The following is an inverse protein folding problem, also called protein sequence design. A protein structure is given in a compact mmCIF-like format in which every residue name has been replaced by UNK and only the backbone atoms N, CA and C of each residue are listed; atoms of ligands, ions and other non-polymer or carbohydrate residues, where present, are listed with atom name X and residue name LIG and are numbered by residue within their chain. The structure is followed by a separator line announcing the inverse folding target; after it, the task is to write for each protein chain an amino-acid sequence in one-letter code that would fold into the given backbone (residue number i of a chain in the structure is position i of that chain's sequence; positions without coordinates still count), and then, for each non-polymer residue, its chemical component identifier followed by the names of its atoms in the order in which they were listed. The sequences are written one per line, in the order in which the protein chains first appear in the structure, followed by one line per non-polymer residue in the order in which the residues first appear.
data_IF_181499747665
#
_entry.id   IF_181499747665
#
_cell.length_a   1.000
_cell.length_b   1.000
_cell.length_c   1.000
_cell.angle_alpha   90.00
_cell.angle_beta   90.00
_cell.angle_gamma   90.00
#
_symmetry.space_group_name_H-M   'P 1'
#
loop_
_entity.id
_entity.type
_entity.pdbx_description
1 polymer ?
#
# COMPACT_ATOMS: atom_id res chain seq x y z
N UNK A 1 -23.41 -19.54 -11.39
CA UNK A 1 -23.71 -18.75 -10.46
C UNK A 1 -23.27 -17.40 -10.86
N UNK A 2 -24.31 -16.25 -10.33
CA UNK A 2 -23.68 -14.88 -10.63
C UNK A 2 -22.43 -14.57 -10.01
N UNK A 3 -21.88 -13.54 -10.35
CA UNK A 3 -20.60 -12.76 -9.99
C UNK A 3 -20.87 -11.92 -8.69
N UNK A 4 -20.75 -12.26 -7.92
CA UNK A 4 -20.58 -11.43 -6.72
C UNK A 4 -20.50 -9.93 -6.71
N UNK A 5 -21.18 -9.05 -6.44
CA UNK A 5 -21.78 -7.75 -6.91
C UNK A 5 -20.34 -7.01 -6.14
N UNK A 6 -19.64 -6.95 -4.86
CA UNK A 6 -19.00 -6.27 -4.49
C UNK A 6 -17.46 -7.16 -5.26
N UNK A 7 -17.75 -7.73 -6.04
CA UNK A 7 -16.11 -8.44 -6.76
C UNK A 7 -15.30 -7.27 -7.34
N UNK A 8 -14.62 -7.07 -8.19
CA UNK A 8 -13.90 -6.54 -8.54
C UNK A 8 -13.94 -6.72 -10.40
N UNK A 9 -14.29 -5.71 -10.80
CA UNK A 9 -15.04 -6.22 -12.18
C UNK A 9 -13.65 -6.31 -13.09
N UNK A 10 -12.90 -5.38 -13.00
CA UNK A 10 -11.71 -4.78 -13.78
C UNK A 10 -10.80 -6.15 -13.77
N UNK A 11 -10.47 -6.24 -14.94
CA UNK A 11 -9.30 -7.75 -15.43
C UNK A 11 -7.69 -7.18 -14.50
N UNK A 12 -6.99 -8.09 -14.10
CA UNK A 12 -5.70 -7.97 -12.90
C UNK A 12 -4.80 -8.34 -14.09
N UNK A 13 -3.35 -7.92 -14.40
CA UNK A 13 -2.92 -7.07 -13.20
C UNK A 13 -3.79 -5.07 -13.51
N UNK A 14 -3.78 -4.37 -12.88
CA UNK A 14 -4.04 -2.92 -13.31
C UNK A 14 -3.16 -2.33 -14.06
N UNK A 15 -3.28 -1.87 -15.07
CA UNK A 15 -2.22 -0.91 -16.00
C UNK A 15 -2.02 0.28 -15.48
N UNK A 16 -0.64 0.85 -15.48
CA UNK A 16 0.03 1.94 -14.86
C UNK A 16 -0.98 3.30 -14.98
N UNK A 17 -1.74 3.06 -15.84
CA UNK A 17 -2.71 4.52 -16.18
C UNK A 17 -4.26 4.23 -15.79
N UNK A 18 -4.45 3.11 -14.76
CA UNK A 18 -6.15 2.49 -14.58
C UNK A 18 -6.65 3.68 -14.12
N UNK A 19 -7.35 3.71 -14.73
CA UNK A 19 -8.41 5.31 -13.93
C UNK A 19 -10.34 4.99 -14.17
N UNK A 20 -10.39 3.14 -14.23
CA UNK A 20 -11.63 3.16 -14.85
C UNK A 20 -12.56 3.00 -13.48
N UNK A 21 -12.23 2.90 -12.72
CA UNK A 21 -12.71 2.56 -11.25
C UNK A 21 -12.48 4.04 -10.70
N UNK A 22 -13.36 4.92 -10.18
CA UNK A 22 -13.36 6.04 -9.37
C UNK A 22 -13.07 5.82 -7.84
N UNK A 23 -13.14 4.62 -7.74
CA UNK A 23 -12.60 4.09 -6.40
C UNK A 23 -11.32 3.77 -6.07
N UNK A 24 -10.52 3.85 -7.60
CA UNK A 24 -8.98 3.28 -7.41
C UNK A 24 -8.05 4.09 -6.61
N UNK A 25 -7.45 3.18 -5.72
CA UNK A 25 -6.05 3.65 -5.20
C UNK A 25 -5.02 2.88 -5.25
N UNK A 26 -4.03 3.28 -6.08
CA UNK A 26 -2.71 2.84 -6.30
C UNK A 26 -2.45 1.74 -5.89
N UNK A 27 -1.43 1.14 -5.66
CA UNK A 27 -1.07 -0.23 -4.70
C UNK A 27 0.23 -0.85 -5.39
N UNK A 28 1.43 -1.08 -4.91
CA UNK A 28 2.08 -1.64 -5.63
C UNK A 28 2.34 -2.59 -4.91
N UNK A 29 2.31 -4.25 -5.20
CA UNK A 29 2.28 -5.14 -4.42
C UNK A 29 3.83 -6.05 -5.24
N UNK A 30 4.20 -6.69 -4.28
CA UNK A 30 5.78 -7.35 -4.56
C UNK A 30 5.60 -8.98 -3.97
N UNK A 31 5.13 -9.93 -4.54
CA UNK A 31 5.27 -11.03 -3.98
C UNK A 31 6.79 -11.43 -3.82
N UNK A 32 6.89 -12.62 -2.58
CA UNK A 32 7.99 -12.85 -2.69
C UNK A 32 7.83 -14.47 -2.93
N UNK A 33 8.43 -15.34 -3.10
CA UNK A 33 8.39 -16.48 -3.63
C UNK A 33 8.78 -17.71 -2.09
N UNK A 34 8.80 -18.60 -2.97
CA UNK A 34 9.33 -20.11 -1.33
C UNK A 34 9.94 -19.89 -1.05
N UNK A 35 11.61 -19.23 -1.71
CA UNK A 35 12.45 -18.74 -1.26
C UNK A 35 13.16 -17.00 -0.83
N UNK A 36 11.69 -16.33 -0.50
CA UNK A 36 11.94 -14.71 -0.61
C UNK A 36 12.82 -14.52 -1.13
N UNK A 37 12.44 -14.47 -2.97
CA UNK A 37 12.94 -13.92 -4.04
C UNK A 37 11.80 -13.25 -4.40
N UNK A 38 11.69 -11.50 -4.26
CA UNK A 38 10.91 -10.98 -4.80
C UNK A 38 10.41 -11.13 -6.24
N UNK A 39 9.17 -11.36 -6.57
CA UNK A 39 8.29 -11.61 -8.06
C UNK A 39 8.50 -9.99 -8.54
N UNK A 40 7.78 -9.98 -9.88
CA UNK A 40 7.70 -8.76 -10.55
C UNK A 40 6.68 -8.21 -9.92
N UNK A 41 6.91 -6.62 -9.58
CA UNK A 41 5.95 -5.59 -8.99
C UNK A 41 4.36 -5.65 -9.70
N UNK A 42 3.38 -6.02 -9.57
CA UNK A 42 2.07 -5.76 -9.22
C UNK A 42 1.73 -4.38 -9.19
N UNK A 43 1.17 -3.91 -9.85
CA UNK A 43 -0.03 -2.59 -9.60
C UNK A 43 -1.05 -3.25 -9.11
N UNK A 44 -1.75 -3.09 -7.97
CA UNK A 44 -3.33 -3.30 -7.68
C UNK A 44 -3.92 -2.25 -6.68
N UNK A 45 -4.81 -2.23 -6.02
CA UNK A 45 -5.68 -1.31 -5.96
C UNK A 45 -5.76 -1.50 -3.70
N UNK A 46 -6.09 -0.10 -3.32
CA UNK A 46 -5.90 -0.33 -1.93
C UNK A 46 -7.30 -0.92 -1.44
N UNK A 47 -7.90 -0.76 -2.13
CA UNK A 47 -9.20 -1.81 -1.16
C UNK A 47 -9.40 -2.65 -1.82
N UNK A 48 -8.88 -3.46 -2.55
CA UNK A 48 -8.60 -4.94 -3.65
C UNK A 48 -8.61 -6.25 -2.10
N UNK A 49 -9.29 -6.93 -2.08
CA UNK A 49 -9.29 -7.87 -0.40
C UNK A 49 -9.69 -9.54 -1.11
N UNK A 50 -9.31 -10.13 -0.75
CA UNK A 50 -9.68 -11.73 -0.86
C UNK A 50 -10.54 -11.92 0.11
N UNK A 51 -12.03 -12.54 -0.46
CA UNK A 51 -13.15 -12.97 0.01
C UNK A 51 -13.46 -14.59 0.09
N UNK A 52 -13.89 -15.42 0.41
CA UNK A 52 -14.41 -16.78 0.22
C UNK A 52 -15.76 -17.02 -0.09
N UNK A 53 -16.01 -17.48 -1.30
CA UNK A 53 -17.00 -18.06 -1.91
C UNK A 53 -17.39 -18.67 -0.88
N UNK A 54 -19.18 -19.25 -0.93
CA UNK A 54 -20.03 -20.07 0.27
C UNK A 54 -18.88 -21.74 -0.42
N UNK A 55 -18.66 -21.67 -1.57
CA UNK A 55 -18.00 -23.12 -2.06
C UNK A 55 -16.87 -23.34 -1.28
N UNK A 56 -16.28 -24.44 -0.49
CA UNK A 56 -15.21 -24.73 -0.13
C UNK A 56 -13.70 -24.78 -1.52
N UNK A 57 -12.79 -23.88 -0.50
CA UNK A 57 -11.44 -23.13 -1.22
C UNK A 57 -11.75 -22.96 -2.47
N UNK A 58 -12.94 -21.86 -2.43
CA UNK A 58 -12.83 -20.96 -3.35
C UNK A 58 -13.40 -19.65 -2.93
N UNK A 59 -12.12 -18.53 -3.67
CA UNK A 59 -11.90 -17.02 -3.13
C UNK A 59 -12.24 -16.60 -4.13
N UNK A 60 -12.32 -15.00 -4.17
CA UNK A 60 -12.66 -13.94 -5.39
C UNK A 60 -12.20 -12.78 -4.62
N UNK A 61 -11.61 -11.67 -6.06
CA UNK A 61 -11.07 -10.23 -5.20
C UNK A 61 -12.25 -9.35 -5.29
N UNK A 62 -12.86 -9.29 -3.98
CA UNK A 62 -13.50 -8.12 -3.34
C UNK A 62 -13.04 -6.74 -3.29
N UNK A 63 -14.08 -6.16 -3.56
CA UNK A 63 -13.80 -4.57 -2.73
C UNK A 63 -14.01 -4.36 -1.71
N UNK A 64 -13.43 -4.05 -0.55
CA UNK A 64 -13.75 -3.77 0.81
C UNK A 64 -14.95 -2.53 0.90
N UNK A 65 -14.73 -1.63 0.10
CA UNK A 65 -15.95 -0.93 -0.01
C UNK A 65 -17.11 -1.11 -0.46
N UNK A 66 -16.88 -2.23 -1.12
CA UNK A 66 -18.52 -3.01 -1.72
C UNK A 66 -18.66 -2.92 -3.33
N UNK A 67 -19.97 -3.26 -3.60
CA UNK A 67 -20.46 -3.00 -4.94
C UNK A 67 -20.21 -1.95 -5.94
N UNK A 68 -20.52 -1.50 -7.08
CA UNK A 68 -20.49 -0.44 -7.62
C UNK A 68 -20.79 1.28 -7.31
N UNK A 69 -21.91 0.98 -6.50
CA UNK A 69 -22.89 1.93 -5.98
C UNK A 69 -22.25 2.34 -4.68
N UNK A 70 -21.56 2.05 -3.92
CA UNK A 70 -20.81 1.76 -2.74
C UNK A 70 -19.41 2.09 -2.92
N UNK A 71 -18.81 2.13 -4.01
CA UNK A 71 -17.51 2.67 -4.76
C UNK A 71 -17.91 3.49 -5.33
N UNK A 72 -19.07 4.36 -5.96
CA UNK A 72 -18.97 5.84 -6.52
C UNK A 72 -19.56 6.58 -5.36
N UNK A 73 -20.35 5.82 -4.43
CA UNK A 73 -20.42 7.02 -3.25
C UNK A 73 -19.28 7.39 -2.24
N UNK A 74 -18.30 6.37 -1.96
CA UNK A 74 -17.31 6.77 -1.48
C UNK A 74 -16.44 7.72 -2.45
N UNK A 75 -16.15 7.54 -3.64
CA UNK A 75 -15.23 8.54 -4.45
C UNK A 75 -16.09 10.03 -4.29
N UNK A 76 -17.73 10.03 -4.28
CA UNK A 76 -17.79 11.24 -4.22
C UNK A 76 -17.83 11.93 -2.93
N UNK A 77 -18.10 10.79 -1.61
CA UNK A 77 -17.50 11.88 -0.09
C UNK A 77 -16.81 12.12 -0.16
N UNK A 78 -15.48 11.60 -0.80
CA UNK A 78 -13.86 11.51 -0.93
C UNK A 78 -13.97 13.35 -1.34
N UNK A 79 -14.48 13.46 -3.00
CA UNK A 79 -14.33 14.29 -3.76
C UNK A 79 -13.59 13.47 -4.72
N UNK A 80 -13.81 13.49 -6.38
CA UNK A 80 -12.98 13.08 -7.18
C UNK A 80 -11.97 13.65 -7.61
N UNK A 81 -11.95 15.38 -8.11
CA UNK A 81 -11.12 16.10 -7.76
C UNK A 81 -10.04 16.06 -6.64
N UNK A 82 -10.54 15.69 -5.54
CA UNK A 82 -9.21 15.58 -4.67
C UNK A 82 -8.78 14.10 -4.87
N UNK A 83 -9.20 13.02 -5.50
CA UNK A 83 -8.67 12.10 -5.59
C UNK A 83 -7.59 11.79 -6.63
N UNK A 84 -8.00 12.96 -7.82
CA UNK A 84 -7.21 12.59 -8.83
C UNK A 84 -5.68 13.69 -8.16
N UNK A 85 -5.78 14.77 -7.35
CA UNK A 85 -4.60 15.39 -6.92
C UNK A 85 -3.68 14.09 -6.14
N UNK A 86 -4.25 13.13 -5.98
CA UNK A 86 -3.85 12.27 -4.37
C UNK A 86 -3.21 11.15 -5.51
N UNK A 87 -3.75 10.90 -6.71
CA UNK A 87 -3.31 10.14 -7.41
C UNK A 87 -1.82 10.59 -8.36
N UNK A 88 -1.89 12.07 -8.20
CA UNK A 88 -0.78 12.29 -8.79
C UNK A 88 0.43 12.21 -8.24
N UNK A 89 -0.02 12.59 -6.81
CA UNK A 89 0.92 12.58 -5.77
C UNK A 89 1.74 11.34 -5.72
N UNK A 90 0.79 10.20 -5.54
CA UNK A 90 1.21 9.14 -5.71
C UNK A 90 1.90 8.24 -6.76
N UNK A 91 1.79 8.89 -8.04
CA UNK A 91 2.29 8.28 -9.14
C UNK A 91 3.70 9.31 -8.76
N UNK A 92 3.70 10.24 -9.02
CA UNK A 92 5.54 11.77 -8.33
C UNK A 92 5.75 10.52 -7.46
N UNK A 93 5.33 10.44 -6.69
CA UNK A 93 6.33 9.67 -5.03
C UNK A 93 6.75 8.06 -5.69
N UNK A 94 6.09 7.29 -6.17
CA UNK A 94 6.04 5.94 -6.93
C UNK A 94 7.62 6.49 -7.80
N UNK A 95 7.90 7.36 -8.58
CA UNK A 95 8.97 7.69 -9.61
C UNK A 95 9.95 8.11 -8.96
N UNK A 96 10.19 8.63 -7.87
CA UNK A 96 10.91 9.20 -6.98
C UNK A 96 11.40 7.80 -5.84
N UNK A 97 10.54 7.22 -6.16
CA UNK A 97 11.20 5.72 -5.08
C UNK A 97 11.64 5.40 -5.75
N UNK A 98 11.18 5.13 -6.98
CA UNK A 98 11.73 3.89 -7.95
C UNK A 98 13.01 3.78 -8.18
N UNK A 99 13.88 4.08 -8.02
CA UNK A 99 15.31 3.33 -7.53
C UNK A 99 15.87 2.90 -7.09
N UNK A 100 15.57 2.91 -6.00
CA UNK A 100 15.21 2.35 -4.65
C UNK A 100 14.85 0.28 -4.45
N UNK A 101 14.08 0.79 -5.26
CA UNK A 101 12.82 -0.06 -4.81
C UNK A 101 13.30 -1.47 -4.92
N UNK A 102 13.93 -1.88 -6.61
CA UNK A 102 14.84 -3.62 -6.38
C UNK A 102 15.81 -3.83 -5.27
N UNK A 103 16.56 -2.85 -5.30
CA UNK A 103 17.57 -2.70 -4.16
C UNK A 103 17.22 -3.13 -2.57
N UNK A 104 16.04 -2.39 -2.41
CA UNK A 104 15.49 -2.78 -0.88
C UNK A 104 14.83 -3.93 -1.11
N UNK A 105 14.22 -4.35 -2.03
CA UNK A 105 13.87 -5.84 -1.93
C UNK A 105 14.50 -7.21 -1.75
N UNK A 106 15.68 -6.59 -2.77
CA UNK A 106 16.91 -8.01 -2.86
C UNK A 106 17.21 -8.12 -1.30
N UNK A 107 17.46 -7.01 -1.21
CA UNK A 107 18.65 -6.57 0.94
C UNK A 107 17.47 -7.33 2.04
N UNK A 108 15.82 -7.23 1.42
CA UNK A 108 15.05 -7.70 2.19
C UNK A 108 14.72 -8.89 2.29
N UNK A 109 14.56 -9.85 1.19
CA UNK A 109 14.86 -11.27 1.10
C UNK A 109 16.10 -11.69 1.58
N UNK A 110 17.30 -11.07 1.34
CA UNK A 110 18.53 -11.75 1.89
C UNK A 110 18.25 -12.01 3.60
N UNK A 111 17.75 -10.70 3.94
CA UNK A 111 17.56 -10.49 5.30
C UNK A 111 16.62 -12.02 5.94
N UNK A 112 15.22 -11.85 4.98
CA UNK A 112 14.48 -13.29 5.40
C UNK A 112 15.22 -14.62 5.77
N UNK A 113 15.82 -14.79 4.17
CA UNK A 113 16.94 -15.75 3.94
C UNK A 113 17.48 -16.35 4.98
N UNK A 114 18.58 -15.39 5.79
CA UNK A 114 19.24 -15.36 7.22
C UNK A 114 17.91 -15.78 8.36
N UNK A 115 17.38 -15.50 8.41
CA UNK A 115 16.28 -15.54 8.97
C UNK A 115 15.77 -16.94 9.46
N UNK A 116 15.19 -17.60 8.13
CA UNK A 116 14.47 -18.61 7.87
C UNK A 116 15.97 -19.94 8.34
N UNK A 117 17.22 -19.34 7.58
CA UNK A 117 17.98 -20.76 7.87
C UNK A 117 19.10 -20.19 8.90
N UNK A 118 18.47 -19.22 9.88
CA UNK A 118 19.33 -19.45 11.46
C UNK A 118 20.93 -18.85 11.33
N UNK A 119 20.84 -17.77 10.66
CA UNK A 119 22.59 -17.16 10.05
C UNK A 119 22.38 -15.35 10.17
N UNK A 120 23.40 -15.13 10.61
CA UNK A 120 23.75 -13.62 10.75
C UNK A 120 22.92 -13.14 9.63
N UNK A 121 22.08 -12.49 9.75
CA UNK A 121 20.80 -11.32 9.33
C UNK A 121 21.23 -9.83 9.59
N UNK A 122 22.33 -9.77 10.35
CA UNK A 122 23.25 -8.58 10.95
C UNK A 122 23.44 -7.72 9.20
N UNK A 123 24.45 -8.02 8.60
CA UNK A 123 24.70 -7.37 7.51
C UNK A 123 23.83 -6.61 6.51
N UNK A 124 23.18 -7.38 5.95
CA UNK A 124 21.95 -7.35 5.47
C UNK A 124 20.89 -6.19 5.96
N UNK A 125 20.72 -6.64 7.25
CA UNK A 125 19.84 -5.64 8.24
C UNK A 125 20.32 -4.33 8.10
N UNK A 126 21.71 -3.95 7.94
CA UNK A 126 22.77 -2.75 8.08
C UNK A 126 22.27 -2.11 6.98
N UNK A 127 22.76 -3.14 5.69
CA UNK A 127 22.87 -2.70 4.39
C UNK A 127 21.11 -1.72 3.86
N UNK A 128 20.13 -3.19 4.06
CA UNK A 128 18.79 -2.33 4.34
C UNK A 128 18.80 -0.85 4.88
N UNK A 129 18.88 -1.24 6.28
CA UNK A 129 18.90 0.60 6.92
C UNK A 129 19.31 1.67 6.02
N UNK A 130 20.78 1.50 5.50
CA UNK A 130 21.20 2.41 4.81
C UNK A 130 20.17 3.14 3.68
N UNK A 131 19.99 1.97 2.71
CA UNK A 131 19.56 2.52 1.40
C UNK A 131 18.16 2.63 1.83
N UNK A 132 17.37 2.57 3.01
CA UNK A 132 16.28 3.29 3.17
C UNK A 132 16.58 4.67 3.80
N UNK A 133 17.55 4.77 4.61
CA UNK A 133 18.01 6.22 5.22
C UNK A 133 18.02 6.96 3.60
N UNK A 134 19.33 6.84 2.87
CA UNK A 134 19.13 7.47 1.54
C UNK A 134 17.52 7.71 0.76
N UNK A 135 16.80 6.21 0.59
CA UNK A 135 15.82 7.18 0.18
C UNK A 135 14.42 7.75 0.40
N UNK A 136 14.85 7.41 2.18
CA UNK A 136 14.33 8.38 3.41
C UNK A 136 14.68 10.04 3.02
N UNK A 137 15.58 10.09 3.15
CA UNK A 137 16.42 11.56 2.40
C UNK A 137 15.91 12.22 1.35
N UNK A 138 15.90 11.24 0.23
CA UNK A 138 15.34 11.56 -1.61
C UNK A 138 13.91 12.31 -1.09
N UNK A 139 13.23 11.32 -0.55
CA UNK A 139 11.89 11.34 0.13
C UNK A 139 11.12 13.15 0.77
N UNK A 140 12.52 13.41 1.84
CA UNK A 140 12.23 14.38 2.88
C UNK A 140 12.82 15.77 0.85
N UNK A 141 13.29 15.61 0.41
CA UNK A 141 13.94 16.84 -0.34
C UNK A 141 12.55 16.83 -1.26
N UNK A 142 11.84 15.48 -2.46
CA UNK A 142 10.79 15.97 -2.92
C UNK A 142 9.37 16.48 -2.05
N UNK A 143 9.45 15.87 -0.48
CA UNK A 143 7.88 16.70 -0.25
C UNK A 143 7.93 17.64 -0.07
N UNK A 144 9.17 18.41 0.71
CA UNK A 144 9.75 20.09 0.39
C UNK A 144 9.16 20.48 -0.53
N UNK A 145 9.87 20.13 -1.86
CA UNK A 145 9.80 20.85 -2.92
C UNK A 145 8.09 20.91 -3.73
N UNK A 146 7.59 19.82 -3.00
CA UNK A 146 5.58 19.82 -3.30
C UNK A 146 4.84 19.96 -2.05
N UNK A 147 5.59 20.91 -1.63
CA UNK A 147 4.56 20.90 0.12
C UNK A 147 3.53 21.59 -0.46
N UNK A 148 3.13 22.62 -1.08
CA UNK A 148 1.87 23.18 -1.41
C UNK A 148 0.50 22.10 -2.23
N UNK A 149 1.01 20.95 -2.87
CA UNK A 149 0.53 19.70 -3.49
C UNK A 149 0.14 19.15 -2.44
N UNK A 150 0.70 18.83 -1.43
CA UNK A 150 0.60 18.18 0.25
C UNK A 150 -0.22 18.58 0.61
N UNK A 151 -0.24 20.01 1.20
CA UNK A 151 -1.17 21.14 1.89
C UNK A 151 -2.59 21.09 0.91
N UNK A 152 -2.60 21.01 -0.33
CA UNK A 152 -3.65 21.10 -0.96
C UNK A 152 -4.78 20.00 -1.05
N UNK A 153 -3.94 18.57 -0.68
CA UNK A 153 -4.60 17.58 -0.30
C UNK A 153 -5.02 17.15 1.64
N UNK A 154 -4.36 18.17 2.15
CA UNK A 154 -4.68 18.48 3.91
C UNK A 154 -3.85 17.56 4.66
N UNK A 155 -2.82 17.07 3.67
CA UNK A 155 -1.55 16.12 3.91
C UNK A 155 -0.23 17.53 4.75
N UNK A 156 0.12 17.23 5.83
CA UNK A 156 1.08 18.26 6.28
C UNK A 156 2.35 17.12 5.97
N UNK A 157 3.25 17.97 5.44
CA UNK A 157 4.87 17.31 4.78
C UNK A 157 5.21 16.79 6.06
N UNK A 158 5.60 17.37 7.27
CA UNK A 158 5.98 16.66 8.98
C UNK A 158 4.98 15.04 8.84
N UNK A 159 3.68 15.04 8.45
CA UNK A 159 2.68 14.23 8.79
C UNK A 159 2.87 12.96 7.56
N UNK A 160 3.39 13.20 6.45
CA UNK A 160 3.89 12.32 5.61
C UNK A 160 5.21 11.50 5.70
N UNK A 161 6.14 12.25 6.56
CA UNK A 161 7.45 11.85 6.60
C UNK A 161 7.49 10.69 7.84
N UNK A 162 6.68 11.60 9.07
CA UNK A 162 6.29 10.43 10.31
C UNK A 162 5.96 9.12 9.66
N UNK A 163 5.02 9.47 8.37
CA UNK A 163 4.13 7.89 8.13
C UNK A 163 5.51 6.98 7.06
N UNK A 164 6.18 8.05 6.28
CA UNK A 164 7.42 7.50 5.71
C UNK A 164 8.16 6.38 6.92
N UNK A 165 8.80 7.13 7.22
CA UNK A 165 9.45 6.69 8.71
C UNK A 165 8.99 5.47 9.17
N UNK A 166 8.11 5.56 9.06
CA UNK A 166 7.43 4.25 10.81
C UNK A 166 6.97 3.04 9.22
N UNK A 167 6.69 3.43 8.33
CA UNK A 167 6.06 1.88 7.24
C UNK A 167 7.97 1.54 6.95
N UNK A 168 9.18 2.59 7.11
CA UNK A 168 10.30 1.92 6.69
C UNK A 168 11.09 1.17 7.83
N UNK A 169 10.96 1.60 9.08
CA UNK A 169 11.37 0.80 10.56
C UNK A 169 10.17 -0.40 10.50
N UNK A 170 8.95 -0.61 10.31
CA UNK A 170 8.57 -1.56 10.37
C UNK A 170 8.75 -2.12 9.09
N UNK A 171 8.82 -1.96 7.89
CA UNK A 171 9.72 -3.05 6.45
C UNK A 171 10.85 -3.55 7.01
N UNK A 172 11.63 -3.01 7.93
CA UNK A 172 13.04 -4.05 8.32
C UNK A 172 12.71 -4.47 9.16
N UNK A 173 11.94 -4.16 10.74
CA UNK A 173 12.33 -5.19 11.41
C UNK A 173 10.82 -6.26 11.22
N UNK A 174 10.49 -6.60 10.07
CA UNK A 174 9.71 -7.69 9.74
C UNK A 174 10.30 -8.61 9.38
N UNK A 175 10.01 -9.97 10.61
CA UNK A 175 11.22 -11.28 10.00
C UNK A 175 10.57 -12.03 10.02
N UNK A 176 8.81 -12.09 8.92
CA UNK A 176 8.19 -13.25 9.28
C UNK A 176 6.90 -12.70 8.07
N UNK A 177 6.87 -12.86 6.72
CA UNK A 177 5.80 -12.32 6.02
C UNK A 177 5.85 -13.03 4.70
N UNK A 178 5.06 -13.64 4.15
CA UNK A 178 4.51 -13.82 2.96
C UNK A 178 4.47 -12.82 1.81
N UNK A 179 4.02 -11.56 2.71
CA UNK A 179 3.69 -10.59 1.92
C UNK A 179 4.62 -9.04 2.94
N UNK A 180 5.74 -8.59 2.12
CA UNK A 180 6.12 -7.50 2.86
C UNK A 180 4.88 -6.23 1.92
N UNK A 181 5.08 -5.01 2.84
CA UNK A 181 4.25 -3.43 2.47
C UNK A 181 4.77 -2.56 2.98
N UNK A 182 5.12 -1.52 2.61
CA UNK A 182 5.13 -0.21 2.66
C UNK A 182 4.16 0.76 2.89
N UNK A 183 3.55 -0.50 4.08
CA UNK A 183 2.16 0.29 4.83
C UNK A 183 2.05 0.69 5.62
N UNK A 184 1.86 1.84 5.96
CA UNK A 184 1.34 2.69 7.33
C UNK A 184 0.55 1.76 8.32
N UNK A 185 0.46 1.44 9.35
CA UNK A 185 -0.33 0.42 10.32
C UNK A 185 -1.29 1.16 11.06
N UNK A 186 -2.30 0.50 10.50
CA UNK A 186 -4.07 1.06 11.14
C UNK A 186 -4.02 1.72 12.46
N UNK A 187 -3.17 1.30 13.60
CA UNK A 187 -2.74 1.82 15.26
C UNK A 187 -2.18 3.00 14.42
N UNK A 188 -1.40 3.68 13.90
CA UNK A 188 -0.39 4.76 13.74
C UNK A 188 -1.35 5.66 13.30
N UNK A 189 -2.43 5.24 12.00
CA UNK A 189 -3.19 6.48 11.63
C UNK A 189 -4.41 6.77 12.54
N UNK A 190 -4.92 5.71 13.59
CA UNK A 190 -5.24 6.73 14.37
C UNK A 190 -4.89 8.02 14.93
N UNK A 191 -3.64 8.05 15.13
CA UNK A 191 -3.10 8.86 15.83
C UNK A 191 -3.20 10.42 14.95
N UNK A 192 -3.41 10.36 13.39
CA UNK A 192 -3.52 11.39 12.78
C UNK A 192 -5.15 11.74 12.29
N UNK A 193 -5.37 13.19 11.49
CA UNK A 193 -6.76 13.81 11.43
C UNK A 193 -7.44 13.43 10.63
N UNK A 194 -8.55 13.01 11.01
CA UNK A 194 -9.74 12.61 9.67
C UNK A 194 -9.46 12.51 8.32
N UNK A 195 -8.81 13.77 7.86
CA UNK A 195 -8.39 13.94 6.51
C UNK A 195 -7.11 13.07 5.88
N UNK A 196 -6.68 12.78 6.63
CA UNK A 196 -5.35 11.65 6.66
C UNK A 196 -5.74 10.38 6.59
N UNK A 197 -6.33 10.10 7.75
CA UNK A 197 -7.37 8.71 8.08
C UNK A 197 -8.23 8.16 6.68
N UNK A 198 -8.69 9.56 6.56
CA UNK A 198 -9.67 9.06 5.23
C UNK A 198 -9.00 8.09 4.17
N UNK A 199 -7.99 9.29 4.25
CA UNK A 199 -7.03 8.59 2.79
C UNK A 199 -6.27 7.45 3.03
N UNK A 200 -5.59 6.72 4.45
CA UNK A 200 -4.81 5.64 3.96
C UNK A 200 -5.54 4.67 4.63
N UNK A 201 -7.09 4.55 5.32
CA UNK A 201 -8.15 3.88 5.67
C UNK A 201 -9.25 4.48 5.14
N UNK A 202 -9.88 3.94 4.18
CA UNK A 202 -11.23 4.53 4.07
C UNK A 202 -12.36 3.78 5.75
N UNK A 203 -12.81 4.56 6.03
CA UNK A 203 -14.08 4.56 6.95
C UNK A 203 -14.78 3.53 6.28
N UNK A 204 -14.40 1.84 7.02
CA UNK A 204 -15.17 0.80 6.18
C UNK A 204 -16.79 0.60 6.78
N UNK A 205 -17.58 1.06 5.83
CA UNK A 205 -19.45 0.76 6.39
C UNK A 205 -19.86 -0.49 6.69
N UNK A 206 -18.87 -1.24 6.95
CA UNK A 206 -18.74 -3.11 7.20
C UNK A 206 -18.11 -3.19 8.59
N UNK A 207 -18.30 -3.24 9.47
CA UNK A 207 -17.91 -4.23 10.45
C UNK A 207 -18.39 -5.51 9.51
N UNK A 208 -17.15 -6.83 9.66
CA UNK A 208 -17.81 -7.61 9.25
C UNK A 208 -18.85 -8.05 10.02
N UNK A 209 -19.73 -9.33 10.54
CA UNK A 209 -20.23 -9.89 11.56
C UNK A 209 -19.88 -10.71 12.04
N UNK A 210 -19.71 -10.79 13.17
CA UNK A 210 -18.86 -11.42 13.98
C UNK A 210 -18.97 -13.31 13.48
N UNK A 211 -18.09 -14.26 12.97
CA UNK A 211 -18.22 -15.29 12.70
C UNK A 211 -18.92 -16.00 13.28
N UNK A 212 -19.47 -16.79 13.32
CA UNK A 212 -20.28 -17.45 14.07
C UNK A 212 -19.19 -18.73 14.85
#
# INVERSE_FOLDING_TARGET
MPRPDDECPYPKPFPADFNACPAFQARQFIPLDTMYQPLEPVLTCRHLVTRALPQRHRWYAACSLGDAEARGRWASEVGIARLERIRAVQRELGTAIAPYGAQLWELKGQQLRAFRDGSDAGPATEALRRLAGQMTAHLQGFLEQHSTAFTDIDMPVDAALRLINLAIERFIDTKFATEVSFEVPDDVLQGFPEPVRTFFQPASTQRPPPNP
#
